data_IF_866002600269
#
_entry.id   IF_866002600269
#
_cell.length_a   1.000
_cell.length_b   1.000
_cell.length_c   1.000
_cell.angle_alpha   90.00
_cell.angle_beta   90.00
_cell.angle_gamma   90.00
#
_symmetry.space_group_name_H-M   'P 1'
#
loop_
_entity.id
_entity.type
_entity.pdbx_description
1 polymer ?
#
# COMPACT_ATOMS: atom_id res chain seq x y z
N UNK A 1 0.96 -4.73 -14.17
CA UNK A 1 1.14 -6.19 -14.64
C UNK A 1 1.87 -6.87 -13.91
N UNK A 2 3.21 -6.49 -13.79
CA UNK A 2 4.49 -6.90 -13.18
C UNK A 2 4.39 -6.52 -11.52
N UNK A 3 3.79 -5.23 -11.25
CA UNK A 3 3.59 -5.28 -10.01
C UNK A 3 2.38 -5.19 -9.37
N UNK A 4 1.42 -5.76 -9.73
CA UNK A 4 0.20 -6.43 -9.13
C UNK A 4 0.76 -7.75 -9.15
N UNK A 5 1.40 -8.72 -9.97
CA UNK A 5 1.83 -9.83 -9.74
C UNK A 5 2.88 -9.72 -8.64
N UNK A 6 3.59 -9.10 -8.35
CA UNK A 6 4.59 -9.28 -6.83
C UNK A 6 3.69 -8.82 -5.70
N UNK A 7 2.45 -8.16 -5.60
CA UNK A 7 1.85 -7.96 -4.41
C UNK A 7 0.89 -9.12 -4.52
N UNK A 8 0.32 -9.62 -5.47
CA UNK A 8 -0.07 -10.92 -5.30
C UNK A 8 0.22 -12.57 -4.98
N UNK A 9 1.85 -12.60 -5.27
CA UNK A 9 2.77 -13.28 -5.10
C UNK A 9 2.74 -13.13 -3.68
N UNK A 10 3.43 -11.97 -2.86
CA UNK A 10 3.81 -11.56 -1.55
C UNK A 10 2.41 -11.65 -0.90
N UNK A 11 1.59 -11.06 -0.82
CA UNK A 11 0.18 -11.75 0.02
C UNK A 11 -0.11 -13.63 -0.18
N UNK A 12 -0.42 -14.02 -1.33
CA UNK A 12 -0.71 -15.88 -1.07
C UNK A 12 0.71 -16.54 -0.88
N UNK A 13 1.99 -16.04 -0.31
CA UNK A 13 2.93 -16.42 0.67
C UNK A 13 2.76 -16.23 2.01
N UNK A 14 2.03 -15.20 1.84
CA UNK A 14 2.64 -14.47 3.62
C UNK A 14 0.98 -15.29 4.05
N UNK A 15 0.09 -15.32 3.53
CA UNK A 15 -1.12 -16.14 3.54
C UNK A 15 -0.68 -17.61 3.79
N UNK A 16 -0.02 -18.61 2.73
CA UNK A 16 0.13 -19.44 2.83
C UNK A 16 1.13 -20.02 4.02
N UNK A 17 2.02 -19.26 4.38
CA UNK A 17 2.86 -19.20 5.46
C UNK A 17 2.25 -19.07 6.60
N UNK A 18 0.91 -18.24 6.94
CA UNK A 18 0.56 -18.43 7.85
C UNK A 18 -0.59 -18.89 8.07
N UNK A 19 -1.33 -20.24 6.80
CA UNK A 19 -2.26 -20.77 7.08
C UNK A 19 -1.81 -22.38 6.87
N UNK A 20 -0.74 -22.89 6.94
CA UNK A 20 -0.67 -24.09 6.91
C UNK A 20 -0.15 -24.49 5.22
N UNK A 21 1.15 -23.57 4.77
CA UNK A 21 0.76 -23.96 3.62
C UNK A 21 -0.38 -23.86 1.84
N UNK A 22 -1.54 -22.97 2.64
CA UNK A 22 -3.17 -22.67 1.88
C UNK A 22 -2.59 -21.75 0.91
N UNK A 23 -2.13 -22.51 -0.16
CA UNK A 23 -2.31 -21.08 -1.42
C UNK A 23 -3.12 -20.61 -2.02
N UNK A 24 -3.80 -19.12 -1.91
CA UNK A 24 -5.22 -18.87 -2.60
C UNK A 24 -4.69 -18.66 -4.13
N UNK A 25 -3.72 -19.16 -4.85
CA UNK A 25 -3.37 -19.34 -6.20
C UNK A 25 -4.19 -20.07 -6.90
N UNK A 26 -4.70 -21.32 -6.07
CA UNK A 26 -5.01 -22.52 -6.34
C UNK A 26 -6.40 -22.73 -6.39
N UNK A 27 -7.12 -21.67 -5.96
CA UNK A 27 -8.41 -20.99 -6.03
C UNK A 27 -8.70 -19.81 -6.95
N UNK A 28 -9.33 -20.30 -7.87
CA UNK A 28 -10.21 -19.06 -8.99
C UNK A 28 -11.09 -18.24 -7.74
N UNK A 29 -11.61 -18.31 -7.23
CA UNK A 29 -12.56 -17.22 -6.68
C UNK A 29 -11.43 -16.52 -5.58
N UNK A 30 -10.79 -17.11 -5.15
CA UNK A 30 -9.93 -16.39 -4.03
C UNK A 30 -9.06 -15.57 -4.75
N UNK A 31 -8.12 -16.01 -5.59
CA UNK A 31 -7.38 -15.24 -7.00
C UNK A 31 -7.80 -14.15 -6.89
N UNK A 32 -9.33 -13.95 -7.70
CA UNK A 32 -9.83 -13.21 -8.22
C UNK A 32 -9.93 -11.54 -7.29
N UNK A 33 -10.53 -12.22 -6.24
CA UNK A 33 -10.66 -11.06 -4.91
C UNK A 33 -9.06 -11.06 -4.20
N UNK A 34 -8.37 -11.40 -4.44
CA UNK A 34 -7.10 -11.40 -4.20
C UNK A 34 -6.07 -10.25 -5.21
N UNK A 35 -6.67 -10.60 -6.47
CA UNK A 35 -6.31 -9.89 -7.78
C UNK A 35 -6.47 -8.27 -7.74
N UNK A 36 -7.99 -8.05 -7.04
CA UNK A 36 -8.61 -6.78 -7.30
C UNK A 36 -8.63 -6.03 -6.25
N UNK A 37 -7.90 -6.66 -4.96
CA UNK A 37 -7.83 -6.28 -3.68
C UNK A 37 -5.74 -5.65 -4.21
N UNK A 38 -5.24 -6.20 -4.28
CA UNK A 38 -3.85 -5.92 -4.81
C UNK A 38 -3.93 -4.49 -5.72
N UNK A 39 -4.90 -4.91 -6.45
CA UNK A 39 -4.89 -3.53 -7.35
C UNK A 39 -5.56 -2.53 -6.64
N UNK A 40 -6.46 -2.39 -5.72
CA UNK A 40 -6.66 -1.41 -5.02
C UNK A 40 -5.75 -1.19 -4.35
N UNK A 41 -4.71 -1.58 -3.57
CA UNK A 41 -3.38 -1.79 -2.64
C UNK A 41 -2.65 -0.65 -3.47
N UNK A 42 -2.51 -1.09 -4.80
CA UNK A 42 -1.50 -0.49 -5.53
C UNK A 42 -2.08 1.05 -5.91
N UNK A 43 -3.61 1.27 -6.19
CA UNK A 43 -3.90 3.00 -6.09
C UNK A 43 -4.07 3.41 -5.17
N UNK A 44 -4.42 2.91 -4.13
CA UNK A 44 -4.02 3.57 -2.74
C UNK A 44 -2.59 3.68 -2.11
N UNK A 45 -1.96 3.02 -2.20
CA UNK A 45 -0.28 2.62 -2.73
C UNK A 45 0.74 3.97 -3.37
N UNK A 46 -0.27 4.44 -4.47
CA UNK A 46 0.19 5.25 -5.21
C UNK A 46 0.18 6.94 -4.65
N UNK A 47 -0.89 7.07 -3.49
CA UNK A 47 -0.97 8.53 -2.87
C UNK A 47 -1.24 8.24 -1.55
N UNK A 48 -0.99 7.09 -0.31
CA UNK A 48 -0.44 6.99 0.78
C UNK A 48 0.50 6.03 0.91
N UNK A 49 1.14 6.05 2.03
CA UNK A 49 2.23 5.75 2.69
C UNK A 49 1.72 3.76 3.44
N UNK A 50 0.61 3.91 3.40
CA UNK A 50 -0.05 2.62 3.88
C UNK A 50 -1.61 2.22 3.07
N UNK A 51 -2.15 0.71 2.83
CA UNK A 51 -3.10 0.50 2.47
C UNK A 51 -3.68 -0.71 3.34
N UNK A 52 -4.89 -0.75 4.19
CA UNK A 52 -5.44 -1.57 4.24
C UNK A 52 -6.07 -3.14 3.86
N UNK A 53 -5.39 -4.02 3.03
CA UNK A 53 -6.04 -4.96 2.52
C UNK A 53 -7.03 -6.23 3.72
N UNK A 54 -7.99 -5.93 3.68
CA UNK A 54 -9.00 -6.83 4.22
C UNK A 54 -10.05 -7.79 3.56
N UNK A 55 -9.43 -9.27 3.43
CA UNK A 55 -9.99 -9.71 2.37
C UNK A 55 -10.96 -11.03 3.45
N UNK A 56 -12.45 -11.04 3.67
CA UNK A 56 -13.28 -11.52 4.54
C UNK A 56 -13.52 -12.77 4.09
N UNK A 57 -13.59 -13.96 4.83
CA UNK A 57 -14.16 -15.47 3.74
C UNK A 57 -13.16 -15.78 2.94
N UNK A 58 -11.82 -14.98 2.34
CA UNK A 58 -11.33 -15.23 1.05
C UNK A 58 -10.65 -17.05 0.58
N UNK A 59 -11.06 -18.01 1.89
CA UNK A 59 -10.71 -19.55 1.51
C UNK A 59 -11.53 -20.28 2.99
N UNK A 60 -12.06 -21.02 2.92
CA UNK A 60 -12.44 -22.15 3.42
C UNK A 60 -12.05 -23.07 3.97
N UNK A 61 -11.65 -23.46 5.24
CA UNK A 61 -10.56 -25.13 5.29
C UNK A 61 -11.85 -26.08 6.36
N UNK A 62 -11.24 -26.94 6.39
CA UNK A 62 -12.18 -28.29 7.07
C UNK A 62 -12.28 -27.39 8.81
N UNK A 63 -11.20 -26.55 9.15
CA UNK A 63 -11.78 -26.02 10.07
C UNK A 63 -11.89 -24.62 10.64
N UNK A 64 -12.97 -24.37 9.13
CA UNK A 64 -13.21 -22.94 9.10
C UNK A 64 -13.12 -21.98 8.46
N UNK A 65 -13.72 -20.61 8.16
CA UNK A 65 -13.35 -20.03 7.30
C UNK A 65 -12.39 -18.96 7.25
N UNK A 66 -11.05 -18.93 6.54
CA UNK A 66 -9.90 -17.15 6.61
C UNK A 66 -10.63 -16.39 6.33
N UNK A 67 -9.66 -15.47 6.97
CA UNK A 67 -10.01 -13.87 6.88
C UNK A 67 -7.89 -13.42 6.65
N UNK A 68 -7.57 -12.55 6.01
CA UNK A 68 -6.13 -11.94 5.44
C UNK A 68 -6.68 -10.10 5.97
N UNK A 69 -5.65 -9.94 7.28
CA UNK A 69 -5.89 -9.18 8.00
C UNK A 69 -4.43 -8.91 8.35
N UNK A 70 -3.42 -8.38 7.18
CA UNK A 70 -2.15 -7.66 7.72
C UNK A 70 -1.72 -6.65 8.39
N UNK A 71 -2.56 -5.91 8.23
CA UNK A 71 -2.12 -4.49 8.75
C UNK A 71 -2.13 -4.31 10.11
N UNK A 72 -3.22 -4.81 10.65
CA UNK A 72 -3.44 -4.89 12.37
C UNK A 72 -2.26 -5.99 13.04
N UNK A 73 -2.26 -7.12 12.43
CA UNK A 73 -0.69 -7.76 13.15
C UNK A 73 0.53 -7.06 12.69
N UNK A 74 0.62 -5.96 11.43
CA UNK A 74 2.29 -5.79 11.07
C UNK A 74 1.98 -4.31 12.62
N UNK A 75 1.20 -3.57 12.50
CA UNK A 75 1.65 -2.19 13.45
C UNK A 75 0.77 -2.83 14.91
N UNK A 76 0.48 -3.66 14.95
CA UNK A 76 -0.71 -3.77 16.11
C UNK A 76 -1.00 -2.89 16.87
N UNK A 77 -1.95 -2.54 16.26
CA UNK A 77 -3.15 -1.83 16.12
C UNK A 77 -4.38 -1.34 15.04
N UNK A 78 -5.18 -0.94 15.95
CA UNK A 78 -6.57 -0.88 14.53
C UNK A 78 -5.99 -0.06 13.63
N UNK A 79 -6.60 -0.31 12.86
CA UNK A 79 -6.68 0.90 11.61
C UNK A 79 -7.68 2.00 11.95
N UNK A 80 -7.41 3.65 11.95
CA UNK A 80 -8.68 4.57 12.21
C UNK A 80 -9.63 4.46 11.06
N UNK A 81 -10.42 4.63 11.35
CA UNK A 81 -11.69 4.30 10.47
C UNK A 81 -12.09 5.78 10.46
N UNK A 82 -12.14 7.10 10.75
CA UNK A 82 -12.39 8.32 11.24
C UNK A 82 -12.33 9.30 10.19
N UNK A 83 -11.70 9.00 8.67
CA UNK A 83 -11.37 9.02 7.78
C UNK A 83 -12.13 8.34 6.46
N UNK A 84 -13.00 9.44 5.51
CA UNK A 84 -13.17 8.81 4.53
C UNK A 84 -12.26 8.41 3.06
N UNK A 85 -11.18 7.20 2.87
CA UNK A 85 -10.68 6.85 1.64
C UNK A 85 -10.79 7.48 0.64
N UNK A 86 -11.71 7.68 0.28
CA UNK A 86 -11.74 7.82 -1.20
C UNK A 86 -11.85 9.38 -1.65
N UNK A 87 -12.21 10.14 -0.32
CA UNK A 87 -12.13 11.69 -0.38
C UNK A 87 -11.29 12.37 -0.02
N UNK A 88 -10.09 11.61 1.16
CA UNK A 88 -9.39 12.60 2.05
C UNK A 88 -8.14 12.72 1.46
N UNK A 89 -8.05 12.24 -0.08
CA UNK A 89 -6.55 12.68 -0.74
C UNK A 89 -7.46 13.85 -1.16
N UNK A 90 -8.60 14.04 -2.12
CA UNK A 90 -9.01 15.27 -2.25
C UNK A 90 -9.18 16.58 -1.18
N UNK A 91 -9.32 16.37 -0.33
CA UNK A 91 -9.65 17.20 1.01
C UNK A 91 -8.40 17.63 1.11
N UNK A 92 -7.31 17.02 1.45
CA UNK A 92 -6.04 17.12 1.45
C UNK A 92 -5.25 17.99 1.02
N UNK A 93 -5.50 18.01 -0.66
CA UNK A 93 -5.07 19.03 -2.24
C UNK A 93 -6.15 19.81 -1.82
N UNK A 94 -6.94 20.23 -1.39
CA UNK A 94 -7.99 22.02 -1.11
C UNK A 94 -7.33 22.16 0.19
N UNK A 95 -6.83 21.99 0.99
CA UNK A 95 -5.92 22.52 2.12
C UNK A 95 -4.80 23.06 1.69
N UNK A 96 -3.95 21.87 0.98
CA UNK A 96 -2.55 22.45 0.78
C UNK A 96 -3.02 23.82 0.00
N UNK A 97 -3.94 24.00 -1.12
CA UNK A 97 -4.31 24.82 -2.07
C UNK A 97 -4.56 26.39 -1.37
N UNK A 98 -5.34 26.12 0.09
CA UNK A 98 -5.66 27.10 0.51
C UNK A 98 -4.59 27.46 1.86
N UNK A 99 -3.32 26.90 1.51
CA UNK A 99 -2.34 27.01 2.76
C UNK A 99 -1.14 27.81 1.32
N UNK A 100 -1.02 27.60 0.05
CA UNK A 100 -0.36 28.29 -1.44
C UNK A 100 -1.21 29.34 -1.04
N UNK A 101 -2.51 29.82 -0.96
CA UNK A 101 -3.23 30.79 -1.00
C UNK A 101 -3.25 32.09 0.01
N UNK A 102 -2.86 31.18 0.98
CA UNK A 102 -2.40 32.28 2.36
C UNK A 102 -3.95 32.44 3.37
N UNK A 103 -4.84 31.90 2.70
CA UNK A 103 -6.10 31.80 3.13
C UNK A 103 -6.07 30.40 4.73
N UNK A 104 -5.41 29.56 4.34
CA UNK A 104 -5.07 28.73 5.49
C UNK A 104 -3.94 28.96 6.35
N UNK A 105 -3.63 28.96 7.52
CA UNK A 105 -2.61 29.82 8.07
C UNK A 105 -2.51 28.81 9.23
N UNK A 106 -1.20 29.04 9.91
CA UNK A 106 -0.62 28.05 10.95
C UNK A 106 -0.78 26.64 10.49
N UNK A 107 -0.78 26.20 9.05
CA UNK A 107 -0.24 24.96 8.81
C UNK A 107 1.34 25.17 8.24
N UNK A 108 2.40 23.77 8.39
CA UNK A 108 3.90 23.91 7.61
C UNK A 108 3.77 22.54 7.16
N UNK A 109 3.99 22.29 6.04
CA UNK A 109 4.11 20.89 5.02
C UNK A 109 5.75 20.75 4.67
N UNK A 110 5.96 19.94 5.70
CA UNK A 110 7.48 19.36 4.74
C UNK A 110 7.43 17.96 4.40
N UNK A 111 8.08 18.24 3.16
CA UNK A 111 7.93 16.60 2.73
C UNK A 111 8.93 16.27 1.86
N UNK A 112 9.68 14.88 1.31
CA UNK A 112 10.68 14.55 1.01
C UNK A 112 10.67 13.69 -0.51
N UNK A 113 11.96 13.38 -0.77
CA UNK A 113 11.74 13.14 -2.44
C UNK A 113 11.86 11.46 -2.37
N UNK A 114 10.95 10.33 -2.74
CA UNK A 114 10.94 8.99 -2.24
C UNK A 114 12.45 8.64 -2.69
N UNK A 115 12.75 8.76 -4.30
CA UNK A 115 13.65 8.31 -4.82
C UNK A 115 15.07 9.08 -4.98
N UNK A 116 16.30 8.36 -4.75
CA UNK A 116 17.43 9.44 -4.97
C UNK A 116 17.67 9.65 -6.60
N UNK A 117 18.05 11.15 -6.39
CA UNK A 117 17.81 11.47 -7.83
C UNK A 117 19.78 11.34 -8.18
N UNK A 118 20.32 11.18 -9.25
CA UNK A 118 21.80 11.45 -9.82
C UNK A 118 22.45 11.25 -11.07
N UNK A 119 23.31 11.07 -11.05
CA UNK A 119 23.91 11.21 -12.93
C UNK A 119 24.98 9.83 -12.54
N UNK A 120 24.96 9.05 -13.92
CA UNK A 120 25.77 8.08 -14.25
C UNK A 120 27.19 8.54 -14.58
N UNK A 121 28.21 8.10 -14.23
CA UNK A 121 29.60 8.60 -13.99
C UNK A 121 30.16 7.18 -15.19
N UNK A 122 31.48 7.73 -14.81
CA UNK A 122 32.36 6.79 -15.85
C UNK A 122 32.39 5.34 -15.12
N UNK A 123 32.63 4.02 -16.11
CA UNK A 123 32.14 2.77 -15.62
C UNK A 123 30.88 2.51 -15.23
N UNK A 124 29.82 3.48 -15.92
CA UNK A 124 28.15 3.15 -15.71
C UNK A 124 27.57 3.26 -14.11
N UNK A 125 28.30 4.08 -13.54
CA UNK A 125 27.95 3.83 -11.82
C UNK A 125 26.95 4.79 -11.98
N UNK A 126 26.19 4.77 -11.01
CA UNK A 126 25.09 5.53 -10.58
C UNK A 126 25.94 6.25 -9.30
N UNK A 127 26.36 7.49 -9.71
CA UNK A 127 26.41 8.63 -8.56
C UNK A 127 24.77 9.31 -8.49
N UNK A 128 24.48 9.39 -6.92
CA UNK A 128 23.68 9.80 -6.21
C UNK A 128 23.94 11.90 -5.77
N UNK A 129 22.84 12.15 -6.18
CA UNK A 129 23.61 13.69 -6.24
C UNK A 129 22.85 14.18 -4.82
N UNK A 130 21.19 13.56 -4.90
CA UNK A 130 19.99 14.07 -3.97
C UNK A 130 19.48 12.32 -3.67
N UNK A 131 20.03 12.03 -1.77
CA UNK A 131 19.30 10.42 -1.30
C UNK A 131 17.61 10.84 -1.83
N UNK A 132 17.03 9.39 -1.55
CA UNK A 132 15.83 9.49 -1.05
C UNK A 132 15.48 9.79 0.61
N UNK A 133 14.16 10.53 0.45
CA UNK A 133 13.88 10.85 1.83
C UNK A 133 14.86 12.14 2.76
N UNK A 134 15.10 12.50 1.45
CA UNK A 134 15.65 14.08 1.56
C UNK A 134 14.25 15.22 1.24
#
# INVERSE_FOLDING_TARGET
DDFDQVIINFLADQFASDNEGLDLRKDPLALQRLKEAAEKAKIELSSGNETEINLPYITATASGPKHLEEVEKFFGKKPSKGVNPDEVVAIGAAIQGGVLTGEVKDVLLLDVTPLSLGIETMGGVMTKLIESNT
#
